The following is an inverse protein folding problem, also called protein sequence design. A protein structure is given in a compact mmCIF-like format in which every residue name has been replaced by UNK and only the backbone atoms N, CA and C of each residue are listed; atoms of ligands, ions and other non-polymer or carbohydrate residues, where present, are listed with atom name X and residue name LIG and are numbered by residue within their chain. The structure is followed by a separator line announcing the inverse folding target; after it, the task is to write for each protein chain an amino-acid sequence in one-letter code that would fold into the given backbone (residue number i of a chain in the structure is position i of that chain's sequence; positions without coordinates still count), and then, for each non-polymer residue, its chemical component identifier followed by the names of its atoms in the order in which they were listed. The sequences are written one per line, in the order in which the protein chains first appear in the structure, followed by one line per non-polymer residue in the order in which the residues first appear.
data_IF_364559459609
#
_entry.id   IF_364559459609
#
_cell.length_a   1.000
_cell.length_b   1.000
_cell.length_c   1.000
_cell.angle_alpha   90.00
_cell.angle_beta   90.00
_cell.angle_gamma   90.00
#
_symmetry.space_group_name_H-M   'P 1'
#
loop_
_entity.id
_entity.type
_entity.pdbx_description
1 polymer ?
#
# COMPACT_ATOMS: atom_id res chain seq x y z
N UNK A 1 -1.23 5.81 -22.04
CA UNK A 1 -0.66 6.45 -20.57
C UNK A 1 -0.59 7.72 -21.56
N UNK A 2 -0.92 8.76 -21.42
CA UNK A 2 -0.86 10.24 -21.82
C UNK A 2 0.26 10.93 -21.94
N UNK A 3 0.96 10.51 -21.15
CA UNK A 3 2.64 10.60 -21.24
C UNK A 3 4.07 10.08 -22.16
N UNK A 4 3.41 8.99 -22.40
CA UNK A 4 3.91 8.35 -23.38
C UNK A 4 5.61 7.26 -22.54
N UNK A 5 5.28 7.19 -21.12
CA UNK A 5 6.37 7.24 -20.24
C UNK A 5 7.10 5.58 -20.75
N UNK A 6 8.49 5.67 -20.77
CA UNK A 6 9.39 4.41 -20.66
C UNK A 6 8.61 2.87 -19.64
N UNK A 7 8.43 2.10 -19.90
CA UNK A 7 7.00 0.72 -18.80
C UNK A 7 8.54 0.60 -18.00
N UNK A 8 9.97 0.56 -18.08
CA UNK A 8 11.00 0.27 -17.30
C UNK A 8 10.81 1.11 -16.09
N UNK A 9 10.34 2.58 -16.00
CA UNK A 9 10.78 3.21 -15.18
C UNK A 9 9.96 2.61 -13.77
N UNK A 10 10.49 2.63 -12.51
CA UNK A 10 9.91 2.57 -11.28
C UNK A 10 8.98 2.91 -10.97
N UNK A 11 8.32 4.04 -11.59
CA UNK A 11 6.73 4.81 -11.71
C UNK A 11 5.92 3.73 -12.24
N UNK A 12 6.07 2.87 -13.15
CA UNK A 12 4.99 2.16 -14.31
C UNK A 12 4.82 0.72 -13.31
N UNK A 13 5.89 0.32 -12.09
CA UNK A 13 5.60 -0.55 -11.27
C UNK A 13 4.60 -0.49 -10.29
N UNK A 14 4.16 0.94 -9.81
CA UNK A 14 3.54 1.46 -9.14
C UNK A 14 1.97 0.94 -9.03
N UNK A 15 1.51 0.01 -7.78
CA UNK A 15 0.06 -0.77 -7.58
C UNK A 15 -0.95 0.03 -8.38
N UNK A 16 -1.67 -0.39 -9.46
CA UNK A 16 -2.75 0.29 -9.87
C UNK A 16 -1.63 0.45 -11.48
N UNK A 17 -1.09 0.97 -11.65
CA UNK A 17 -0.69 1.18 -13.07
C UNK A 17 -0.63 0.16 -14.40
N UNK A 18 0.37 -1.10 -13.94
CA UNK A 18 0.25 -1.95 -15.12
C UNK A 18 -1.69 -2.49 -15.03
N UNK A 19 -2.08 -2.65 -13.95
CA UNK A 19 -3.62 -2.91 -14.38
C UNK A 19 -4.58 -1.82 -15.19
N UNK A 20 -4.09 -0.69 -14.81
CA UNK A 20 -4.69 0.04 -15.60
C UNK A 20 -4.34 0.56 -17.11
N UNK A 21 -2.94 0.09 -17.35
CA UNK A 21 -2.24 -0.23 -18.18
C UNK A 21 -2.64 -1.04 -19.48
N UNK A 22 -2.98 -2.14 -18.75
CA UNK A 22 -3.73 -3.02 -19.73
C UNK A 22 -5.05 -2.80 -20.31
N UNK A 23 -5.92 -2.47 -19.11
CA UNK A 23 -7.42 -1.58 -19.90
C UNK A 23 -7.22 -1.04 -20.92
N UNK A 24 -6.31 0.41 -20.48
CA UNK A 24 -5.95 1.63 -22.00
C UNK A 24 -5.41 0.76 -22.80
N UNK A 25 -4.86 -0.75 -23.24
CA UNK A 25 -4.51 -1.38 -24.15
C UNK A 25 -5.46 -2.19 -24.97
N UNK A 26 -6.55 -2.17 -24.02
CA UNK A 26 -7.97 -3.18 -24.16
C UNK A 26 -7.27 -4.74 -24.54
N UNK A 27 -6.92 -5.14 -23.78
CA UNK A 27 -6.50 -6.16 -23.25
C UNK A 27 -7.39 -6.68 -22.29
N UNK A 28 -7.96 -5.86 -21.05
CA UNK A 28 -8.84 -6.55 -20.33
C UNK A 28 -9.72 -5.63 -20.29
N UNK A 29 -10.94 -5.48 -19.37
CA UNK A 29 -12.33 -4.82 -19.00
C UNK A 29 -11.99 -3.78 -18.21
N UNK A 30 -12.76 -2.36 -17.87
CA UNK A 30 -12.35 -1.98 -16.50
C UNK A 30 -12.79 -2.52 -15.27
N UNK A 31 -13.59 -3.53 -15.41
CA UNK A 31 -14.13 -3.87 -14.14
C UNK A 31 -12.79 -4.89 -13.97
N UNK A 32 -12.59 -5.55 -14.84
CA UNK A 32 -11.29 -6.65 -14.52
C UNK A 32 -10.14 -5.87 -13.84
N UNK A 33 -9.40 -5.01 -14.76
CA UNK A 33 -8.40 -3.95 -14.32
C UNK A 33 -8.83 -3.37 -12.52
N UNK A 34 -9.83 -2.64 -12.54
CA UNK A 34 -10.45 -2.45 -11.05
C UNK A 34 -10.05 -3.64 -9.81
N UNK A 35 -10.32 -5.17 -10.47
CA UNK A 35 -10.83 -5.73 -9.69
C UNK A 35 -9.37 -6.64 -9.43
N UNK A 36 -8.76 -6.63 -10.40
CA UNK A 36 -6.97 -7.05 -10.11
C UNK A 36 -6.13 -5.78 -9.33
N UNK A 37 -6.58 -4.76 -9.24
CA UNK A 37 -5.24 -3.22 -8.93
C UNK A 37 -6.30 -3.67 -6.83
N UNK A 38 -7.18 -3.47 -7.10
CA UNK A 38 -7.65 -4.08 -5.45
C UNK A 38 -6.99 -5.30 -5.22
N UNK A 39 -7.23 -6.38 -5.71
CA UNK A 39 -6.13 -7.38 -4.83
C UNK A 39 -4.69 -7.16 -5.23
N UNK A 40 -3.97 -6.24 -5.90
CA UNK A 40 -2.52 -5.97 -6.33
C UNK A 40 -2.27 -5.34 -4.71
N UNK A 41 -2.97 -3.98 -4.45
CA UNK A 41 -2.76 -3.22 -3.34
C UNK A 41 -3.13 -4.42 -1.89
N UNK A 42 -4.12 -5.38 -1.84
CA UNK A 42 -4.42 -6.01 -0.77
C UNK A 42 -3.17 -6.98 -0.46
N UNK A 43 -2.11 -7.46 -1.58
CA UNK A 43 -1.19 -8.20 -1.90
C UNK A 43 -0.14 -7.47 -1.77
N UNK A 44 0.36 -6.18 -1.40
CA UNK A 44 1.15 -5.47 -1.08
C UNK A 44 1.47 -4.62 0.40
N UNK A 45 0.24 -4.60 0.79
CA UNK A 45 -0.59 -4.65 2.47
C UNK A 45 0.25 -5.64 2.81
N UNK A 46 -0.86 -6.59 2.81
CA UNK A 46 -0.01 -8.32 3.37
C UNK A 46 1.55 -8.14 3.29
N UNK A 47 2.48 -8.04 1.97
CA UNK A 47 3.76 -8.15 1.98
C UNK A 47 4.43 -7.09 2.86
N UNK A 48 4.15 -6.28 3.14
CA UNK A 48 4.52 -4.85 4.05
C UNK A 48 4.13 -5.23 5.25
N UNK A 49 3.14 -6.12 5.47
CA UNK A 49 2.71 -6.49 7.01
C UNK A 49 3.53 -7.28 7.77
N UNK A 50 4.10 -8.27 6.55
CA UNK A 50 4.87 -9.83 6.38
C UNK A 50 6.23 -9.38 6.86
N UNK A 51 6.72 -8.24 6.11
CA UNK A 51 8.34 -7.63 5.90
C UNK A 51 8.07 -7.53 7.25
N UNK A 52 6.92 -6.17 7.57
CA UNK A 52 7.62 -5.53 8.84
C UNK A 52 7.81 -6.59 10.37
N UNK A 53 6.78 -7.47 10.51
CA UNK A 53 6.66 -8.23 11.52
C UNK A 53 7.96 -9.16 11.21
N UNK A 54 9.03 -9.39 10.15
CA UNK A 54 9.91 -10.38 10.15
C UNK A 54 11.14 -9.59 10.04
N UNK A 55 11.29 -8.35 9.77
CA UNK A 55 12.21 -7.80 9.79
C UNK A 55 11.94 -6.09 10.86
N UNK A 56 11.58 -6.40 11.11
CA UNK A 56 11.77 -4.92 12.38
C UNK A 56 11.43 -5.65 13.58
N UNK A 57 12.47 -5.34 14.43
CA UNK A 57 11.98 -5.26 16.08
C UNK A 57 11.39 -3.83 16.16
N UNK A 58 10.34 -3.95 17.08
CA UNK A 58 9.49 -3.20 16.95
C UNK A 58 9.72 -2.90 18.75
N UNK A 59 10.45 -1.14 18.77
CA UNK A 59 10.55 -1.01 20.44
C UNK A 59 9.17 -0.93 21.48
N UNK A 60 8.41 -0.62 20.60
CA UNK A 60 7.15 -0.36 20.89
C UNK A 60 5.67 -0.90 20.04
N UNK A 61 4.65 -1.46 20.51
CA UNK A 61 3.50 -1.95 19.86
C UNK A 61 2.09 -1.42 20.19
N UNK A 62 1.36 -0.19 19.21
CA UNK A 62 0.08 0.28 19.95
C UNK A 62 -0.82 -0.97 19.32
N UNK A 63 -1.58 -1.64 20.03
CA UNK A 63 -2.60 -2.86 20.20
C UNK A 63 -3.58 -1.60 19.97
N UNK A 64 -4.50 -2.70 18.80
CA UNK A 64 -6.00 -1.83 18.87
C UNK A 64 -6.18 -0.30 18.00
N UNK A 65 -5.18 -0.71 16.83
CA UNK A 65 -4.88 1.20 16.26
C UNK A 65 -6.04 1.47 15.56
N UNK A 66 -7.13 0.72 15.16
CA UNK A 66 -8.26 0.84 14.38
C UNK A 66 -9.76 1.17 15.06
N UNK A 67 -9.23 1.73 16.74
CA UNK A 67 -10.34 2.34 17.36
C UNK A 67 -10.45 3.43 17.57
N UNK A 68 -11.17 4.42 17.48
CA UNK A 68 -11.13 5.89 17.94
C UNK A 68 -10.99 6.62 19.24
N UNK A 69 -11.03 5.06 19.69
CA UNK A 69 -10.69 5.51 21.20
C UNK A 69 -9.16 5.59 21.94
N UNK A 70 -8.57 5.04 20.80
CA UNK A 70 -6.84 5.00 21.06
C UNK A 70 -6.34 5.80 20.20
N UNK A 71 -6.76 7.02 19.41
CA UNK A 71 -5.72 7.69 18.49
C UNK A 71 -5.43 8.61 19.55
N UNK A 72 -5.79 8.77 21.08
CA UNK A 72 -4.91 9.34 21.74
C UNK A 72 -3.71 9.36 22.52
N UNK A 73 -3.54 7.52 22.85
CA UNK A 73 -2.35 6.99 23.04
C UNK A 73 -1.41 6.94 21.96
N UNK A 74 -1.47 6.99 20.79
CA UNK A 74 -0.65 6.80 19.89
C UNK A 74 0.02 8.28 19.80
N UNK A 75 -0.66 9.57 19.98
CA UNK A 75 0.04 10.60 19.83
C UNK A 75 1.21 10.84 21.21
N UNK A 76 0.55 10.34 22.62
CA UNK A 76 1.18 10.22 23.63
C UNK A 76 2.47 9.47 23.36
N UNK A 77 2.58 8.29 22.98
CA UNK A 77 3.31 7.63 22.78
C UNK A 77 4.85 8.50 21.61
N UNK A 78 3.77 8.78 20.39
CA UNK A 78 4.91 9.06 19.65
C UNK A 78 5.80 10.50 20.54
N UNK A 79 4.84 11.46 21.20
CA UNK A 79 5.34 12.10 21.85
C UNK A 79 6.60 11.84 23.12
N UNK A 80 6.14 10.95 23.74
CA UNK A 80 7.34 10.12 24.91
C UNK A 80 8.56 9.84 23.87
N UNK A 81 8.18 8.81 23.09
CA UNK A 81 9.46 8.33 22.40
C UNK A 81 10.36 9.32 21.84
N UNK A 82 9.70 10.89 21.23
CA UNK A 82 10.60 12.16 20.51
C UNK A 82 11.07 12.74 21.53
N UNK A 83 10.93 12.47 23.11
CA UNK A 83 11.04 13.47 23.88
C UNK A 83 12.56 13.14 24.79
#
# INVERSE_FOLDING_TARGET
LALGLDPALPAMKAVGVPELARHLAGEISLDDAVASAKQATRNFAKRQLTWMRNQVTADYVVDGFYGPEQQGGVVAAVAEFIG
#
